data_IF_790491197030
#
_entry.id   IF_790491197030
#
_cell.length_a   1.000
_cell.length_b   1.000
_cell.length_c   1.000
_cell.angle_alpha   90.00
_cell.angle_beta   90.00
_cell.angle_gamma   90.00
#
_symmetry.space_group_name_H-M   'P 1'
#
loop_
_entity.id
_entity.type
_entity.pdbx_description
1 polymer ?
#
# COMPACT_ATOMS: atom_id res chain seq x y z
N UNK A 1 -28.65 -8.09 -73.55
CA UNK A 1 -27.54 -8.32 -73.43
C UNK A 1 -27.33 -7.56 -71.58
N UNK A 2 -27.93 -7.40 -70.36
CA UNK A 2 -27.72 -6.43 -69.14
C UNK A 2 -26.51 -6.85 -68.32
N UNK A 3 -25.60 -6.12 -68.25
CA UNK A 3 -24.20 -6.13 -67.70
C UNK A 3 -24.62 -5.78 -66.19
N UNK A 4 -24.46 -6.59 -64.90
CA UNK A 4 -25.38 -6.27 -63.68
C UNK A 4 -23.81 -6.11 -62.98
N UNK A 5 -23.40 -5.23 -62.90
CA UNK A 5 -22.10 -4.44 -62.28
C UNK A 5 -22.59 -4.38 -60.39
N UNK A 6 -21.95 -5.65 -59.91
CA UNK A 6 -21.98 -5.49 -58.37
C UNK A 6 -20.45 -4.46 -57.64
N UNK A 7 -21.40 -3.51 -56.98
CA UNK A 7 -20.49 -3.22 -56.35
C UNK A 7 -20.42 -3.77 -54.90
N UNK A 8 -19.04 -3.87 -54.97
CA UNK A 8 -18.65 -4.41 -53.31
C UNK A 8 -18.54 -3.43 -52.76
N UNK A 9 -19.18 -2.63 -51.62
CA UNK A 9 -19.29 -2.08 -50.56
C UNK A 9 -18.09 -2.35 -49.80
N UNK A 10 -16.50 -2.03 -49.39
CA UNK A 10 -15.94 -2.52 -48.35
C UNK A 10 -16.13 -1.48 -46.52
N UNK A 11 -17.49 -1.89 -45.89
CA UNK A 11 -17.17 -1.18 -44.58
C UNK A 11 -16.09 -1.81 -43.79
N UNK A 12 -15.27 -0.38 -43.80
CA UNK A 12 -14.07 -0.75 -43.32
C UNK A 12 -14.57 -0.77 -41.76
N UNK A 13 -14.25 -1.47 -40.44
CA UNK A 13 -14.82 -1.53 -39.08
C UNK A 13 -13.31 -1.08 -38.28
N UNK A 14 -13.69 0.53 -38.16
CA UNK A 14 -12.62 1.00 -37.68
C UNK A 14 -12.29 0.25 -36.09
N UNK A 15 -11.63 -0.47 -35.51
CA UNK A 15 -11.79 -0.42 -34.07
C UNK A 15 -10.46 0.21 -33.79
N UNK A 16 -11.12 1.20 -33.04
CA UNK A 16 -10.71 2.17 -31.69
C UNK A 16 -11.00 1.17 -30.71
N UNK A 17 -9.42 0.94 -30.42
CA UNK A 17 -8.43 0.46 -29.34
C UNK A 17 -8.75 1.57 -28.36
N UNK A 18 -9.61 1.72 -27.41
CA UNK A 18 -9.82 2.78 -26.20
C UNK A 18 -8.64 1.80 -25.58
N UNK A 19 -7.52 2.73 -25.66
CA UNK A 19 -6.14 2.55 -24.49
C UNK A 19 -6.92 2.74 -22.69
N UNK A 20 -7.63 2.00 -22.74
CA UNK A 20 -7.77 1.49 -20.76
C UNK A 20 -6.81 2.55 -20.13
N UNK A 21 -6.99 4.00 -19.78
CA UNK A 21 -6.29 4.47 -18.97
C UNK A 21 -5.95 3.53 -17.51
N UNK A 22 -4.59 2.95 -17.37
CA UNK A 22 -4.46 2.70 -16.30
C UNK A 22 -5.10 3.34 -14.97
N UNK A 23 -5.77 2.52 -14.11
CA UNK A 23 -6.12 2.88 -12.91
C UNK A 23 -5.05 3.46 -12.40
N UNK A 24 -4.73 4.36 -11.41
CA UNK A 24 -3.61 4.52 -10.72
C UNK A 24 -4.05 4.46 -9.12
N UNK A 25 -3.52 3.36 -8.90
CA UNK A 25 -4.02 2.18 -7.59
C UNK A 25 -3.55 3.18 -6.26
N UNK A 26 -2.40 3.85 -6.18
CA UNK A 26 -2.30 5.00 -5.34
C UNK A 26 -3.23 5.95 -4.86
N UNK A 27 -4.09 6.16 -6.24
CA UNK A 27 -4.84 7.55 -5.78
C UNK A 27 -6.27 7.15 -5.06
N UNK A 28 -6.53 5.79 -4.58
CA UNK A 28 -7.55 5.20 -4.11
C UNK A 28 -6.95 5.19 -2.57
N UNK A 29 -5.03 5.08 -2.17
CA UNK A 29 -4.89 5.39 -0.84
C UNK A 29 -4.42 6.70 -0.29
N UNK A 30 -4.82 7.99 -0.78
CA UNK A 30 -4.92 9.31 -0.49
C UNK A 30 -5.22 9.31 1.01
N UNK A 31 -6.71 8.32 1.31
CA UNK A 31 -6.82 8.78 2.83
C UNK A 31 -5.30 7.80 3.59
N UNK A 32 -4.45 7.55 3.51
CA UNK A 32 -3.49 7.28 4.17
C UNK A 32 -2.35 8.45 4.33
N UNK A 33 -2.70 9.25 3.42
CA UNK A 33 -1.87 10.57 3.85
C UNK A 33 -2.32 11.85 5.38
N UNK A 34 -1.09 11.64 5.84
CA UNK A 34 -1.04 12.65 7.37
C UNK A 34 -0.95 11.97 7.91
N UNK A 35 -0.84 12.41 9.83
CA UNK A 35 0.37 11.78 10.82
C UNK A 35 -0.88 11.22 11.52
N UNK A 36 -0.52 10.35 11.96
CA UNK A 36 -1.52 8.85 12.63
C UNK A 36 -0.67 8.44 13.73
N UNK A 37 -1.72 8.28 15.35
CA UNK A 37 -0.80 8.03 16.28
C UNK A 37 -1.78 7.21 17.12
N UNK A 38 -0.69 6.50 18.21
CA UNK A 38 -1.06 5.56 18.95
C UNK A 38 -0.43 5.73 20.37
N UNK A 39 -1.46 6.42 21.35
CA UNK A 39 -0.59 6.09 22.19
C UNK A 39 -1.01 4.84 23.85
N UNK A 40 -0.18 4.34 24.08
CA UNK A 40 0.05 3.00 24.65
C UNK A 40 0.98 2.72 26.08
N UNK A 41 0.84 1.90 26.83
CA UNK A 41 1.62 1.65 28.10
C UNK A 41 2.71 1.22 27.38
N UNK A 42 3.13 0.34 26.08
CA UNK A 42 4.27 0.45 25.36
C UNK A 42 5.02 1.21 24.90
N UNK A 43 4.63 2.33 24.30
CA UNK A 43 5.30 3.82 23.97
C UNK A 43 4.06 4.32 22.96
N UNK A 44 4.44 5.55 22.74
CA UNK A 44 3.91 6.08 21.74
C UNK A 44 4.05 6.00 20.57
N UNK A 45 3.24 5.62 19.64
CA UNK A 45 3.61 5.36 17.98
C UNK A 45 3.11 6.64 17.21
N UNK A 46 3.86 6.70 16.46
CA UNK A 46 3.72 8.02 15.41
C UNK A 46 3.88 7.05 13.80
N UNK A 47 2.65 7.37 12.96
CA UNK A 47 2.90 7.34 11.60
C UNK A 47 2.66 8.66 10.70
N UNK A 48 3.72 8.86 9.93
CA UNK A 48 2.95 10.07 8.79
C UNK A 48 3.79 9.43 7.66
N UNK A 49 2.47 9.78 6.83
CA UNK A 49 2.34 9.68 5.60
C UNK A 49 2.32 10.92 4.56
N UNK A 50 3.03 11.21 3.56
CA UNK A 50 3.17 12.02 2.73
C UNK A 50 2.94 11.52 1.41
N UNK A 51 2.26 11.64 0.41
CA UNK A 51 2.03 11.86 -1.06
C UNK A 51 3.26 12.92 -1.97
N UNK A 52 4.10 12.44 -2.30
CA UNK A 52 5.38 12.83 -3.16
C UNK A 52 4.65 13.34 -4.63
N UNK A 53 4.20 12.23 -5.36
CA UNK A 53 3.44 12.17 -6.60
C UNK A 53 2.64 11.46 -6.89
N UNK A 54 1.89 10.89 -8.08
CA UNK A 54 0.99 9.87 -8.46
C UNK A 54 1.29 8.42 -7.85
N UNK A 55 2.85 8.21 -8.55
CA UNK A 55 3.30 6.84 -8.62
C UNK A 55 3.90 6.81 -7.22
N UNK A 56 4.29 7.63 -6.22
CA UNK A 56 5.18 7.46 -4.66
C UNK A 56 4.73 8.55 -3.86
N UNK A 57 4.32 7.40 -2.35
CA UNK A 57 4.15 7.59 -1.39
C UNK A 57 5.41 7.56 -0.56
N UNK A 58 6.01 8.42 0.92
CA UNK A 58 6.64 8.32 1.73
C UNK A 58 6.13 7.79 3.27
N UNK A 59 6.22 7.07 3.66
CA UNK A 59 6.01 7.09 5.14
C UNK A 59 6.68 6.81 6.12
N UNK A 60 6.95 7.11 7.18
CA UNK A 60 7.60 7.17 8.82
C UNK A 60 7.04 6.79 9.52
N UNK A 61 7.58 5.55 10.44
CA UNK A 61 6.72 5.18 11.66
C UNK A 61 7.74 5.23 13.06
N UNK A 62 7.64 5.55 14.20
CA UNK A 62 8.01 5.59 15.26
C UNK A 62 7.42 5.10 16.22
N UNK A 63 8.16 4.06 17.39
CA UNK A 63 7.60 4.04 18.58
C UNK A 63 8.68 4.78 19.35
N UNK A 64 8.18 5.19 20.31
CA UNK A 64 8.53 6.11 21.70
C UNK A 64 8.62 5.87 22.45
N UNK A 65 9.02 5.52 23.58
CA UNK A 65 9.02 5.33 25.08
C UNK A 65 9.57 6.17 26.19
N UNK A 66 9.30 7.21 26.91
CA UNK A 66 9.74 8.49 27.62
C UNK A 66 10.51 9.17 26.49
N UNK A 67 11.92 8.74 26.34
CA UNK A 67 12.98 9.77 25.60
C UNK A 67 13.51 8.32 24.63
N UNK A 68 13.28 7.53 24.77
CA UNK A 68 13.96 6.13 24.01
C UNK A 68 13.29 5.84 22.87
N UNK A 69 13.90 5.91 21.15
CA UNK A 69 13.28 5.81 20.45
C UNK A 69 13.18 4.42 20.05
N UNK A 70 12.58 3.13 20.75
CA UNK A 70 12.64 1.84 20.55
C UNK A 70 12.42 0.85 19.12
N UNK A 71 12.21 1.65 18.01
CA UNK A 71 11.52 1.42 16.79
C UNK A 71 11.65 2.51 15.98
N UNK A 72 12.22 2.53 14.66
CA UNK A 72 12.04 3.20 13.66
C UNK A 72 12.27 2.67 12.39
N UNK A 73 11.21 3.19 11.38
CA UNK A 73 11.20 3.47 10.12
C UNK A 73 11.10 4.10 9.15
N UNK A 74 11.60 3.67 7.85
CA UNK A 74 10.87 4.59 6.27
C UNK A 74 10.07 3.53 5.46
N UNK A 75 9.41 4.24 4.75
CA UNK A 75 8.77 3.16 4.10
C UNK A 75 7.92 3.80 2.54
N UNK A 76 8.44 3.40 1.93
CA UNK A 76 7.61 3.46 0.68
C UNK A 76 6.65 2.86 -0.22
N UNK A 77 5.77 3.52 -0.59
CA UNK A 77 4.71 2.88 -1.51
C UNK A 77 4.97 3.41 -2.78
N UNK A 78 5.35 2.56 -3.64
CA UNK A 78 5.72 2.31 -5.16
C UNK A 78 4.64 1.81 -6.26
N UNK A 79 4.11 2.49 -6.92
CA UNK A 79 3.30 1.98 -8.01
C UNK A 79 4.08 1.78 -9.46
N UNK A 80 4.24 0.50 -9.58
CA UNK A 80 5.59 0.74 -10.56
C UNK A 80 5.12 -1.14 -11.27
N UNK A 81 5.25 -0.99 -12.79
CA UNK A 81 4.78 -2.43 -13.37
C UNK A 81 3.30 -2.68 -13.38
N UNK A 82 2.07 -2.33 -13.02
CA UNK A 82 0.62 -2.30 -12.49
C UNK A 82 0.93 -3.03 -11.20
N UNK A 83 1.90 -2.80 -10.46
CA UNK A 83 1.90 -3.35 -9.21
C UNK A 83 2.43 -2.46 -8.02
N UNK A 84 1.40 -2.46 -6.87
CA UNK A 84 2.03 -1.95 -5.88
C UNK A 84 2.94 -2.26 -4.47
N UNK A 85 3.74 -1.63 -4.39
CA UNK A 85 4.78 -2.31 -3.60
C UNK A 85 4.74 -1.28 -2.33
N UNK A 86 5.20 -2.16 -0.90
CA UNK A 86 5.21 -1.72 0.40
C UNK A 86 6.17 -1.91 0.70
N UNK A 87 7.38 -0.64 0.94
CA UNK A 87 8.93 -0.56 0.64
C UNK A 87 9.19 -0.51 2.35
N UNK A 88 9.55 -1.17 3.38
CA UNK A 88 9.91 -0.53 4.73
C UNK A 88 11.49 -0.57 4.34
N UNK A 89 12.35 0.17 5.19
CA UNK A 89 13.51 0.24 6.41
C UNK A 89 13.68 0.64 7.29
N UNK A 90 13.62 -0.98 8.42
CA UNK A 90 13.59 -0.71 9.76
C UNK A 90 15.01 -0.81 10.00
N UNK A 91 15.20 0.26 11.08
CA UNK A 91 16.75 0.72 11.41
C UNK A 91 16.86 -0.60 12.78
N UNK A 92 18.34 -1.08 12.13
CA UNK A 92 18.60 -2.55 12.96
C UNK A 92 18.27 -3.59 12.32
N UNK A 93 17.29 -3.82 11.55
CA UNK A 93 16.97 -4.74 10.96
C UNK A 93 16.71 -4.99 9.55
N UNK A 94 17.68 -6.41 9.55
CA UNK A 94 18.37 -6.92 7.62
C UNK A 94 18.76 -6.09 6.94
N UNK A 95 19.65 -5.67 8.36
CA UNK A 95 21.14 -5.03 7.87
C UNK A 95 20.43 -3.68 7.06
N UNK A 96 19.65 -3.24 7.66
CA UNK A 96 19.05 -1.90 7.08
C UNK A 96 18.86 -1.76 5.77
N UNK A 97 18.65 -2.87 5.06
CA UNK A 97 17.87 -3.32 4.16
C UNK A 97 16.69 -3.27 3.90
N UNK A 98 16.24 -2.53 2.91
CA UNK A 98 14.96 -2.69 2.10
C UNK A 98 14.09 -4.31 1.96
N UNK A 99 12.79 -4.38 2.37
CA UNK A 99 12.26 -5.48 1.89
C UNK A 99 10.67 -4.70 1.79
N UNK A 100 10.40 -5.60 0.35
CA UNK A 100 9.28 -5.89 -0.36
C UNK A 100 8.02 -6.38 -0.15
N UNK A 101 6.88 -5.72 0.25
CA UNK A 101 5.88 -6.27 -0.05
C UNK A 101 4.90 -5.93 -0.98
N UNK A 102 3.74 -6.93 -1.39
CA UNK A 102 3.02 -6.83 -2.82
C UNK A 102 2.10 -6.58 -1.99
N UNK A 103 1.51 -5.70 -2.82
CA UNK A 103 -0.50 -5.24 -2.76
C UNK A 103 -0.95 -6.59 -3.31
N UNK A 104 -1.86 -7.26 -2.62
CA UNK A 104 -2.36 -8.33 -3.03
C UNK A 104 -4.01 -8.41 -2.63
N UNK A 105 -4.12 -7.52 -1.75
CA UNK A 105 -5.58 -6.76 -1.96
C UNK A 105 -5.81 -5.03 -1.42
N UNK A 106 -6.79 -4.98 -2.59
CA UNK A 106 -7.10 -3.38 -2.23
C UNK A 106 -8.82 -2.98 -2.60
N UNK A 107 -9.44 -2.06 -1.29
CA UNK A 107 -10.95 -1.91 -1.28
C UNK A 107 -10.64 -0.19 -1.08
N UNK A 108 -11.70 0.60 -1.24
CA UNK A 108 -11.72 1.73 -0.47
C UNK A 108 -10.98 2.26 0.83
N UNK A 109 -11.76 0.87 1.87
CA UNK A 109 -10.99 1.07 3.36
C UNK A 109 -10.18 0.06 3.45
N UNK A 110 -9.26 -0.56 2.77
CA UNK A 110 -8.32 -1.59 3.17
C UNK A 110 -7.27 -1.98 2.01
N UNK A 111 -5.83 -1.68 2.66
CA UNK A 111 -4.68 -2.29 1.58
C UNK A 111 -4.43 -3.47 2.45
N UNK A 112 -3.36 -4.33 2.24
CA UNK A 112 -2.91 -5.59 2.46
C UNK A 112 -1.67 -5.96 1.40
N UNK A 113 -1.00 -6.19 2.23
CA UNK A 113 0.79 -6.51 1.81
C UNK A 113 0.80 -7.87 2.24
N UNK A 114 1.60 -8.85 1.46
CA UNK A 114 2.33 -9.65 1.56
C UNK A 114 3.70 -9.84 1.05
N UNK A 115 4.48 -10.46 1.93
CA UNK A 115 5.48 -11.03 1.37
C UNK A 115 5.64 -12.83 2.37
N UNK A 116 5.13 -13.59 1.50
CA UNK A 116 5.41 -15.25 2.23
C UNK A 116 6.83 -15.32 2.76
N UNK A 117 7.52 -14.84 2.03
CA UNK A 117 9.18 -15.12 2.22
C UNK A 117 9.98 -14.30 3.47
N UNK A 118 9.06 -13.38 3.83
CA UNK A 118 10.02 -12.72 4.77
C UNK A 118 9.60 -13.70 5.85
N UNK A 119 10.47 -13.32 7.21
CA UNK A 119 10.55 -14.14 8.58
C UNK A 119 9.38 -13.64 9.15
N UNK A 120 9.29 -12.53 9.35
CA UNK A 120 8.29 -11.51 10.41
C UNK A 120 8.13 -10.09 9.89
N UNK A 121 7.31 -9.60 10.04
CA UNK A 121 5.57 -9.79 9.28
C UNK A 121 5.56 -10.34 7.95
N UNK A 122 4.86 -11.52 7.91
CA UNK A 122 4.31 -11.73 6.20
C UNK A 122 3.34 -11.32 5.71
N UNK A 123 2.57 -10.50 6.61
CA UNK A 123 1.67 -9.55 5.65
C UNK A 123 1.33 -8.50 6.44
N UNK A 124 0.89 -7.31 5.96
CA UNK A 124 0.92 -5.79 6.96
C UNK A 124 -1.07 -5.80 6.10
N UNK A 125 -1.85 -4.97 7.14
CA UNK A 125 -2.90 -4.49 6.38
C UNK A 125 -3.37 -3.22 7.28
N UNK A 126 -3.53 -2.58 6.08
CA UNK A 126 -4.21 -0.84 6.73
C UNK A 126 -6.09 -1.02 6.80
N UNK A 127 -6.39 -0.69 7.66
CA UNK A 127 -8.08 -0.52 7.80
C UNK A 127 -8.55 0.77 8.47
N UNK A 128 -9.05 1.58 7.38
CA UNK A 128 -9.78 2.89 7.20
C UNK A 128 -10.92 2.00 8.08
N UNK A 129 -11.11 2.67 9.48
CA UNK A 129 -12.23 2.64 10.23
C UNK A 129 -13.12 3.72 9.96
N UNK A 130 -12.73 5.16 10.09
CA UNK A 130 -13.23 6.61 9.85
C UNK A 130 -12.61 7.12 9.03
N UNK A 131 -12.74 8.45 9.07
CA UNK A 131 -11.62 9.67 8.12
C UNK A 131 -10.84 9.83 9.23
N UNK A 132 -10.67 9.74 10.25
CA UNK A 132 -10.27 10.21 11.81
C UNK A 132 -9.26 9.01 11.93
N UNK A 133 -9.88 7.17 12.17
CA UNK A 133 -9.01 6.38 12.51
C UNK A 133 -8.54 5.49 11.60
N UNK A 134 -7.93 4.40 11.68
CA UNK A 134 -7.41 3.43 11.36
C UNK A 134 -6.85 2.00 12.22
N UNK A 135 -6.94 1.16 11.56
CA UNK A 135 -5.92 -0.10 12.27
C UNK A 135 -5.04 -0.93 11.14
N UNK A 136 -4.16 -0.58 11.66
CA UNK A 136 -2.49 -1.12 11.27
C UNK A 136 -3.00 -2.75 11.79
N UNK A 137 -2.36 -3.99 11.00
CA UNK A 137 -2.00 -5.01 11.73
C UNK A 137 -0.86 -5.91 10.80
N UNK A 138 0.32 -6.03 11.46
CA UNK A 138 0.88 -7.05 11.15
C UNK A 138 0.74 -8.37 11.54
N UNK A 139 0.98 -9.94 10.41
CA UNK A 139 0.63 -11.08 11.00
C UNK A 139 1.75 -11.62 10.35
N UNK A 140 2.49 -13.11 10.76
CA UNK A 140 2.72 -13.63 10.18
C UNK A 140 2.87 -14.89 11.21
N UNK A 141 4.02 -15.60 10.99
CA UNK A 141 4.47 -17.08 12.19
C UNK A 141 6.01 -16.36 12.80
N UNK A 142 5.81 -16.96 14.07
CA UNK A 142 7.19 -16.52 14.60
C UNK A 142 7.26 -17.84 15.69
N UNK A 143 8.49 -18.39 15.65
CA UNK A 143 8.81 -20.01 16.09
C UNK A 143 7.74 -21.07 16.09
N UNK A 144 7.57 -20.58 14.43
CA UNK A 144 6.40 -22.12 14.40
C UNK A 144 5.04 -22.20 14.92
N UNK A 145 4.65 -20.46 15.67
CA UNK A 145 2.97 -20.27 16.12
C UNK A 145 2.62 -18.95 15.22
N UNK A 146 1.66 -19.10 14.72
CA UNK A 146 1.03 -17.53 14.53
C UNK A 146 1.31 -16.23 15.45
N UNK A 147 1.52 -15.42 14.73
CA UNK A 147 1.39 -14.14 15.63
C UNK A 147 1.10 -13.08 14.63
N UNK A 148 0.14 -11.99 15.21
CA UNK A 148 -0.06 -10.69 15.02
C UNK A 148 -0.38 -9.90 16.01
N UNK A 149 -0.08 -8.57 15.61
CA UNK A 149 0.24 -7.58 16.64
C UNK A 149 -0.91 -6.67 16.08
N UNK A 150 -1.94 -5.41 16.84
CA UNK A 150 -2.29 -4.80 16.20
C UNK A 150 -2.39 -3.19 16.72
N UNK A 151 -2.44 -2.43 15.78
CA UNK A 151 -2.21 -0.74 16.23
C UNK A 151 -3.61 -0.13 16.22
N UNK A 152 -4.67 0.37 16.56
CA UNK A 152 -5.48 1.43 16.28
C UNK A 152 -4.85 2.68 16.44
N UNK A 153 -4.73 3.51 15.78
CA UNK A 153 -4.24 4.93 15.26
C UNK A 153 -5.55 5.93 15.12
N UNK A 154 -4.97 7.32 15.57
CA UNK A 154 -6.02 8.44 15.36
C UNK A 154 -5.39 9.17 14.39
N UNK A 155 -5.90 9.76 13.32
CA UNK A 155 -5.57 10.98 12.90
C UNK A 155 -4.85 12.13 13.63
N UNK A 156 -3.84 12.52 13.72
CA UNK A 156 -3.60 14.28 14.49
C UNK A 156 -4.25 15.29 13.51
N UNK A 157 -5.08 15.93 14.13
CA UNK A 157 -5.49 16.99 14.13
C UNK A 157 -4.61 18.36 13.90
#
# INVERSE_FOLDING_TARGET
>A
MKKITFLFLIAAAAFSCKKESKENKLKTMDWLVGTWENNSEYGDMQENWEKINDSVFRGTSYLIKEKDTLHSESIALESKDDQVLYIPIVKGQNNDQPVVFLLTKQTPKQLVFENPNHDYPKKIVYNQITADSLVAVISGTQQGKASSDSFPMKKKK
#
